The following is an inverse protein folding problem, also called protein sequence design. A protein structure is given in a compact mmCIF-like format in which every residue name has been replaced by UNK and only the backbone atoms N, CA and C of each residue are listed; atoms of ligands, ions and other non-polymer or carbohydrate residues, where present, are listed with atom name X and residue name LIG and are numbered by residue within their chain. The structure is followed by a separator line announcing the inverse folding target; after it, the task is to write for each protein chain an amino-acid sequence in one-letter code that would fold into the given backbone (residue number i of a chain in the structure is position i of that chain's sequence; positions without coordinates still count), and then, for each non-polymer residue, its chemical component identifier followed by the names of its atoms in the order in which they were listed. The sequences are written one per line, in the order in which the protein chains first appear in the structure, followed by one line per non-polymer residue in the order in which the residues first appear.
data_IF_590920172315
#
_entry.id   IF_590920172315
#
_cell.length_a   1.000
_cell.length_b   1.000
_cell.length_c   1.000
_cell.angle_alpha   90.00
_cell.angle_beta   90.00
_cell.angle_gamma   90.00
#
_symmetry.space_group_name_H-M   'P 1'
#
loop_
_entity.id
_entity.type
_entity.pdbx_description
1 polymer ?
#
# COMPACT_ATOMS: atom_id res chain seq x y z
N UNK A 1 4.61 13.06 -10.22
CA UNK A 1 4.05 13.83 -9.00
C UNK A 1 3.04 13.26 -8.14
N UNK A 2 3.47 13.77 -6.83
CA UNK A 2 2.77 13.46 -5.62
C UNK A 2 1.22 13.44 -5.60
N UNK A 3 0.35 12.36 -5.49
CA UNK A 3 -1.21 12.38 -5.18
C UNK A 3 -1.59 12.87 -4.09
N UNK A 4 -2.17 14.33 -3.80
CA UNK A 4 -2.67 15.05 -2.70
C UNK A 4 -3.30 14.32 -2.13
N UNK A 5 -4.41 14.13 -1.02
CA UNK A 5 -5.17 13.29 -0.10
C UNK A 5 -6.50 13.02 -1.26
N UNK A 6 -7.29 14.45 -1.37
CA UNK A 6 -8.44 14.77 -2.12
C UNK A 6 -8.43 13.94 -3.59
N UNK A 7 -6.86 13.68 -4.21
CA UNK A 7 -6.99 12.09 -5.48
C UNK A 7 -6.84 10.90 -5.32
N UNK A 8 -6.06 10.73 -4.07
CA UNK A 8 -5.91 9.48 -3.49
C UNK A 8 -7.71 8.63 -3.04
N UNK A 9 -8.16 9.85 -2.23
CA UNK A 9 -9.63 9.72 -2.15
C UNK A 9 -10.83 9.14 -3.12
N UNK A 10 -10.09 9.73 -4.40
CA UNK A 10 -10.99 9.56 -5.74
C UNK A 10 -10.61 7.80 -5.84
N UNK A 11 -9.22 7.74 -5.78
CA UNK A 11 -9.12 6.42 -6.60
C UNK A 11 -9.21 5.28 -5.65
N UNK A 12 -9.67 5.66 -4.00
CA UNK A 12 -10.11 4.53 -3.18
C UNK A 12 -10.85 4.92 -2.08
N UNK A 13 -11.07 3.37 -1.83
CA UNK A 13 -12.31 4.00 -0.35
C UNK A 13 -11.52 2.57 0.90
N UNK A 14 -12.01 3.21 2.14
CA UNK A 14 -11.86 1.73 3.41
C UNK A 14 -13.24 1.39 3.44
N UNK A 15 -13.35 0.15 3.60
CA UNK A 15 -14.01 -0.70 4.25
C UNK A 15 -13.61 -2.30 4.62
N UNK A 16 -14.55 -2.98 5.35
CA UNK A 16 -14.23 -4.18 5.74
C UNK A 16 -13.65 -4.97 4.45
N UNK A 17 -12.52 -6.21 5.11
CA UNK A 17 -11.77 -6.73 4.11
C UNK A 17 -12.33 -8.53 4.52
N UNK A 18 -12.60 -8.86 3.47
CA UNK A 18 -12.64 -10.78 3.45
C UNK A 18 -11.38 -10.78 3.95
N UNK A 19 -10.29 -10.40 3.68
CA UNK A 19 -9.20 -11.00 4.04
C UNK A 19 -8.56 -10.92 5.42
N UNK A 20 -8.47 -9.24 6.42
CA UNK A 20 -8.36 -9.30 7.32
C UNK A 20 -9.16 -7.49 7.38
N UNK A 21 -9.60 -7.99 8.63
CA UNK A 21 -10.07 -5.83 9.61
C UNK A 21 -10.62 -5.29 8.19
N UNK A 22 -9.87 -4.27 8.01
CA UNK A 22 -10.46 -3.29 6.75
C UNK A 22 -9.26 -3.49 5.64
N UNK A 23 -9.22 -3.21 4.42
CA UNK A 23 -9.25 -3.13 3.11
C UNK A 23 -9.26 -1.72 2.82
N UNK A 24 -8.50 -1.30 1.79
CA UNK A 24 -8.29 -0.42 0.49
C UNK A 24 -8.73 -0.69 -0.71
N UNK A 25 -9.74 -0.52 -1.44
CA UNK A 25 -10.69 -0.92 -2.49
C UNK A 25 -10.29 -0.19 -3.76
N UNK A 26 -10.32 -0.28 -4.86
CA UNK A 26 -10.46 0.52 -5.64
C UNK A 26 -11.71 1.41 -5.85
N UNK A 27 -12.15 2.90 -6.35
CA UNK A 27 -13.06 3.32 -6.76
C UNK A 27 -13.40 3.40 -8.39
N UNK A 28 -12.27 3.40 -8.52
CA UNK A 28 -12.31 3.32 -10.40
C UNK A 28 -11.46 1.66 -11.04
N UNK A 29 -11.50 2.21 -12.14
CA UNK A 29 -10.33 1.37 -13.29
C UNK A 29 -9.00 1.83 -12.86
N UNK A 30 -8.36 0.93 -12.51
CA UNK A 30 -6.81 1.48 -12.69
C UNK A 30 -6.31 0.30 -13.55
N UNK A 31 -5.01 1.29 -14.05
CA UNK A 31 -4.65 0.14 -15.45
C UNK A 31 -3.11 -0.40 -15.08
N UNK A 32 -2.36 -0.90 -15.10
CA UNK A 32 -1.47 -2.06 -15.23
C UNK A 32 -0.55 -0.93 -14.67
N UNK A 33 0.62 -0.04 -14.39
CA UNK A 33 2.13 0.36 -14.01
C UNK A 33 1.16 1.94 -13.59
N UNK A 34 0.03 1.80 -13.17
CA UNK A 34 -0.37 3.36 -12.94
C UNK A 34 -0.06 3.47 -11.61
N UNK A 35 0.79 4.85 -11.38
CA UNK A 35 1.00 5.50 -10.22
C UNK A 35 -0.39 5.60 -9.32
N UNK A 36 -0.14 5.28 -7.83
CA UNK A 36 -1.64 5.01 -6.63
C UNK A 36 -1.06 5.92 -5.67
N UNK A 37 -0.32 5.92 -5.64
CA UNK A 37 0.30 7.00 -4.33
C UNK A 37 1.69 6.92 -3.35
N UNK A 38 1.94 7.71 -2.77
CA UNK A 38 3.15 7.49 -1.70
C UNK A 38 3.27 6.82 -1.04
N UNK A 39 3.28 5.90 0.12
CA UNK A 39 3.21 5.50 1.50
C UNK A 39 3.41 6.86 2.37
N UNK A 40 2.74 7.49 3.31
CA UNK A 40 2.56 8.81 4.28
C UNK A 40 3.01 8.51 5.28
N UNK A 41 3.70 8.82 5.90
CA UNK A 41 3.90 9.01 7.34
C UNK A 41 5.21 9.42 8.17
N UNK A 42 5.25 9.62 9.42
CA UNK A 42 6.67 9.80 9.81
C UNK A 42 7.91 8.81 10.07
N UNK A 43 8.93 9.14 9.40
CA UNK A 43 9.98 7.94 9.85
C UNK A 43 10.13 7.81 11.17
N UNK A 44 10.25 6.29 11.39
CA UNK A 44 9.94 5.44 12.52
C UNK A 44 11.12 4.93 12.87
N UNK A 45 11.70 4.25 14.41
CA UNK A 45 12.65 3.24 14.49
C UNK A 45 12.04 2.00 15.26
N UNK A 46 10.93 2.08 15.61
CA UNK A 46 10.38 1.10 16.14
C UNK A 46 8.76 0.57 15.00
N UNK A 47 8.79 -0.33 15.39
CA UNK A 47 7.67 -1.83 14.78
C UNK A 47 6.41 -0.95 15.06
N UNK A 48 5.22 -1.54 15.01
CA UNK A 48 3.74 -0.89 15.05
C UNK A 48 3.16 -1.49 13.16
N UNK A 49 1.50 -1.57 13.67
CA UNK A 49 1.14 -2.26 12.78
C UNK A 49 0.91 -1.70 11.70
N UNK A 50 1.25 -0.61 11.14
CA UNK A 50 1.22 0.17 10.06
C UNK A 50 2.82 1.04 8.84
N UNK A 51 3.62 -0.07 10.10
CA UNK A 51 5.14 0.34 9.59
C UNK A 51 5.51 -0.27 8.44
N UNK A 52 5.52 0.40 7.57
CA UNK A 52 5.98 -0.21 5.96
C UNK A 52 8.05 0.03 5.87
N UNK A 53 8.13 -0.97 5.72
CA UNK A 53 10.05 -1.17 5.58
C UNK A 53 10.34 -1.05 4.19
N UNK A 54 11.13 -0.13 3.62
CA UNK A 54 11.96 -0.15 2.25
C UNK A 54 13.26 0.22 2.47
N UNK A 55 13.77 -0.78 1.46
CA UNK A 55 15.59 -0.54 1.82
C UNK A 55 15.72 0.28 0.13
N UNK A 56 16.32 1.52 0.94
CA UNK A 56 16.48 2.64 -0.17
C UNK A 56 17.79 2.60 -0.05
N UNK A 57 18.67 2.55 -1.17
CA UNK A 57 20.11 3.11 -1.55
C UNK A 57 20.95 2.03 -0.55
N UNK A 58 21.31 2.42 0.71
CA UNK A 58 21.97 1.69 1.43
C UNK A 58 21.44 1.19 2.84
N UNK A 59 20.32 1.19 3.11
CA UNK A 59 19.57 0.90 4.74
C UNK A 59 18.23 0.92 3.86
N UNK A 60 17.90 0.61 5.18
CA UNK A 60 16.37 0.20 5.62
C UNK A 60 16.00 1.71 6.09
N UNK A 61 14.81 2.13 5.53
CA UNK A 61 13.68 3.74 6.26
C UNK A 61 12.64 2.49 6.40
N UNK A 62 11.70 2.68 7.40
CA UNK A 62 10.77 3.07 8.52
C UNK A 62 9.58 4.12 7.95
N UNK A 63 8.41 3.78 7.64
CA UNK A 63 7.40 4.92 8.24
C UNK A 63 6.45 4.16 8.54
N UNK A 64 5.59 5.22 9.83
CA UNK A 64 3.78 5.02 10.50
C UNK A 64 3.23 4.88 9.30
N UNK A 65 2.82 4.58 8.68
CA UNK A 65 1.69 5.23 7.59
C UNK A 65 0.46 6.10 8.30
N UNK A 66 0.35 7.23 7.55
CA UNK A 66 -0.88 8.19 8.10
C UNK A 66 -2.04 8.65 6.90
N UNK A 67 -1.89 7.87 5.89
CA UNK A 67 -2.35 8.19 4.66
C UNK A 67 -3.12 6.37 4.57
N UNK A 68 -4.45 6.63 3.59
CA UNK A 68 -4.93 5.64 2.96
C UNK A 68 -4.11 4.19 2.68
N UNK A 69 -3.06 4.21 2.56
CA UNK A 69 -2.54 3.49 1.62
C UNK A 69 -1.86 2.33 2.78
N UNK A 70 -1.64 2.60 4.28
CA UNK A 70 -1.74 1.30 5.39
C UNK A 70 -2.47 0.67 5.62
N UNK A 71 -4.16 0.97 4.65
CA UNK A 71 -5.37 -0.11 5.27
C UNK A 71 -5.11 -1.81 3.51
N UNK A 72 -3.79 -1.44 2.72
CA UNK A 72 -3.79 -2.10 1.97
C UNK A 72 -3.37 -3.67 2.83
N UNK A 73 -3.67 -4.78 2.59
CA UNK A 73 -3.50 -5.99 2.71
C UNK A 73 -2.07 -6.68 2.04
N UNK A 74 -2.19 -7.59 2.57
CA UNK A 74 -1.41 -8.57 2.38
C UNK A 74 -1.92 -10.05 1.26
N UNK A 75 -1.47 -10.34 -0.07
CA UNK A 75 -1.78 -11.51 -0.78
C UNK A 75 -0.80 -11.91 -1.40
N UNK A 76 -0.87 -13.31 -1.46
CA UNK A 76 0.14 -14.07 -2.13
C UNK A 76 0.40 -13.69 -3.60
N UNK A 77 -0.78 -13.36 -4.69
CA UNK A 77 -0.89 -12.97 -5.59
C UNK A 77 -1.30 -11.44 -5.63
N UNK A 78 -0.87 -10.74 -5.38
CA UNK A 78 -0.72 -9.26 -5.21
C UNK A 78 -1.57 -8.33 -6.76
N UNK A 79 -2.15 -7.09 -6.53
CA UNK A 79 -1.98 -6.52 -7.73
C UNK A 79 -1.63 -4.96 -7.51
N UNK A 80 -0.64 -4.81 -6.86
CA UNK A 80 -0.10 -3.66 -6.39
C UNK A 80 1.42 -3.96 -5.96
N UNK A 81 2.14 -3.07 -6.14
CA UNK A 81 3.61 -3.27 -5.43
C UNK A 81 4.38 -2.30 -4.81
N UNK A 82 5.35 -2.07 -4.00
CA UNK A 82 6.04 -0.67 -3.47
C UNK A 82 7.08 -0.49 -4.35
N UNK A 83 7.58 0.13 -4.80
CA UNK A 83 9.23 0.67 -5.22
C UNK A 83 8.97 1.76 -4.56
N UNK A 84 9.98 2.24 -3.58
CA UNK A 84 10.37 2.56 -2.71
C UNK A 84 9.10 2.85 -1.63
N UNK A 85 8.81 3.92 -1.47
CA UNK A 85 7.04 4.31 -0.55
C UNK A 85 5.96 4.62 -1.96
N UNK A 86 6.55 4.64 -3.17
CA UNK A 86 5.54 4.92 -4.00
C UNK A 86 4.59 3.08 -4.79
N UNK A 87 3.91 3.60 -4.50
CA UNK A 87 3.07 2.33 -4.70
C UNK A 87 2.63 2.04 -6.45
N UNK A 88 2.41 0.84 -6.76
CA UNK A 88 2.10 1.05 -8.71
C UNK A 88 1.35 -0.56 -8.88
N UNK A 89 0.64 -0.34 -9.79
CA UNK A 89 -0.63 -1.51 -9.66
C UNK A 89 0.08 -2.62 -10.78
N UNK A 90 0.60 -3.62 -11.15
CA UNK A 90 1.12 -4.32 -11.21
C UNK A 90 0.20 -5.57 -12.45
N UNK A 91 -1.18 -5.03 -12.95
CA UNK A 91 -2.43 -5.61 -13.51
C UNK A 91 -3.27 -4.63 -13.71
N UNK A 92 -4.44 -4.47 -14.49
CA UNK A 92 -5.59 -3.94 -14.48
C UNK A 92 -6.16 -4.12 -13.49
N UNK A 93 -6.54 -3.11 -12.49
CA UNK A 93 -7.68 -3.50 -11.77
C UNK A 93 -9.19 -2.76 -11.42
N UNK A 94 -9.72 -3.86 -11.39
CA UNK A 94 -11.59 -3.05 -11.58
C UNK A 94 -12.24 -2.17 -10.29
N UNK A 95 -13.09 -1.47 -10.34
CA UNK A 95 -13.86 -0.60 -9.56
C UNK A 95 -14.18 -1.63 -8.86
N UNK A 96 -14.31 -1.95 -7.04
CA UNK A 96 -14.76 -2.64 -6.18
C UNK A 96 -13.20 -3.83 -5.94
N UNK A 97 -12.28 -3.70 -6.56
CA UNK A 97 -11.42 -4.90 -6.17
C UNK A 97 -10.50 -3.96 -4.90
N UNK A 98 -10.10 -5.23 -4.10
CA UNK A 98 -8.95 -5.02 -2.82
C UNK A 98 -7.57 -4.62 -3.71
N UNK A 99 -7.12 -3.84 -3.05
CA UNK A 99 -5.57 -3.52 -3.38
C UNK A 99 -4.49 -4.01 -2.35
N UNK A 100 -4.38 -5.25 -2.76
CA UNK A 100 -2.93 -6.31 -2.24
C UNK A 100 -1.81 -5.97 -2.87
N UNK A 101 -0.66 -5.86 -1.57
CA UNK A 101 0.99 -6.26 -1.87
C UNK A 101 1.25 -7.05 -1.32
N UNK A 102 2.13 -8.24 -2.05
CA UNK A 102 3.30 -9.05 -0.81
C UNK A 102 3.79 -8.39 -0.05
N UNK A 103 3.66 -9.11 1.23
CA UNK A 103 4.44 -8.36 2.49
C UNK A 103 6.10 -8.88 2.20
N UNK A 104 6.00 -9.66 1.81
CA UNK A 104 7.41 -10.63 1.71
C UNK A 104 6.96 -11.70 2.73
N UNK A 105 7.98 -12.84 3.00
CA UNK A 105 8.26 -13.77 4.58
C UNK A 105 8.91 -12.62 5.54
N UNK A 106 8.06 -12.33 6.53
CA UNK A 106 7.58 -11.70 7.48
C UNK A 106 9.37 -12.11 7.93
N UNK A 107 10.53 -11.27 7.65
CA UNK A 107 11.81 -12.01 8.83
C UNK A 107 12.14 -11.56 10.27
N UNK A 108 10.97 -11.48 11.03
CA UNK A 108 10.29 -11.63 12.64
C UNK A 108 9.50 -12.27 13.19
N UNK A 109 9.01 -13.17 11.91
CA UNK A 109 8.37 -14.17 12.49
C UNK A 109 9.01 -15.78 13.70
N UNK A 110 10.34 -15.15 13.94
CA UNK A 110 11.23 -15.95 15.06
C UNK A 110 11.18 -15.40 16.27
#
# INVERSE_FOLDING_TARGET
MRLGPKKLHRLFRVGPSPIHGMGLFARTHIRKGQYLGTYEGPRVNRNGSHVLWVYEGHGWTRRDGKNLLRFINHSSEPNAEFDGFDLYALRDIRPGEEITIDYGEDPGAG
#
